data_IF_558867477366
#
_entry.id   IF_558867477366
#
_cell.length_a   1.000
_cell.length_b   1.000
_cell.length_c   1.000
_cell.angle_alpha   90.00
_cell.angle_beta   90.00
_cell.angle_gamma   90.00
#
_symmetry.space_group_name_H-M   'P 1'
#
loop_
_entity.id
_entity.type
_entity.pdbx_description
1 polymer ?
#
# COMPACT_ATOMS: atom_id res chain seq x y z
N UNK A 1 -3.05 -2.32 32.02
CA UNK A 1 -2.97 -1.89 30.44
C UNK A 1 -4.08 -2.41 29.34
N UNK A 2 -4.48 -1.89 28.92
CA UNK A 2 -5.53 -1.70 27.54
C UNK A 2 -4.91 -2.16 26.88
N UNK A 3 -5.21 -3.88 26.49
CA UNK A 3 -4.31 -4.10 25.38
C UNK A 3 -4.66 -3.66 24.30
N UNK A 4 -6.03 -3.44 24.07
CA UNK A 4 -6.67 -2.81 22.73
C UNK A 4 -6.16 -1.76 22.23
N UNK A 5 -5.57 -0.52 23.16
CA UNK A 5 -4.53 0.19 22.97
C UNK A 5 -3.00 -0.26 22.85
N UNK A 6 -2.54 -0.45 23.17
CA UNK A 6 -1.10 -0.80 23.42
C UNK A 6 -0.57 -1.55 22.65
N UNK A 7 -1.15 -2.39 22.09
CA UNK A 7 -0.63 -3.61 20.96
C UNK A 7 -1.01 -2.94 19.55
N UNK A 8 -1.68 -2.27 19.14
CA UNK A 8 -1.57 -1.57 17.40
C UNK A 8 -0.43 -0.91 17.23
N UNK A 9 0.05 -0.23 18.70
CA UNK A 9 0.79 1.15 18.60
C UNK A 9 2.10 0.32 18.50
N UNK A 10 2.22 -0.81 18.93
CA UNK A 10 3.66 -1.73 19.24
C UNK A 10 3.71 -1.85 17.70
N UNK A 11 2.75 -2.84 17.42
CA UNK A 11 2.85 -3.17 15.97
C UNK A 11 2.80 -2.34 15.04
N UNK A 12 3.08 -0.70 14.62
CA UNK A 12 2.75 0.11 14.11
C UNK A 12 4.20 0.76 14.42
N UNK A 13 4.71 0.78 15.94
CA UNK A 13 6.34 1.19 15.96
C UNK A 13 7.33 0.06 15.51
N UNK A 14 6.87 -0.71 15.62
CA UNK A 14 7.78 -1.55 15.51
C UNK A 14 8.03 -1.89 13.74
N UNK A 15 6.76 -1.97 13.09
CA UNK A 15 6.86 -1.89 11.75
C UNK A 15 7.30 -0.61 11.07
N UNK A 16 7.36 0.70 11.47
CA UNK A 16 8.52 1.68 11.11
C UNK A 16 9.75 1.55 11.55
N UNK A 17 9.91 1.09 12.90
CA UNK A 17 11.38 1.02 13.34
C UNK A 17 12.11 0.23 12.45
N UNK A 18 11.67 -1.43 12.01
CA UNK A 18 11.97 -2.60 11.25
C UNK A 18 12.25 -2.08 9.55
N UNK A 19 10.71 -1.30 9.19
CA UNK A 19 11.20 -0.77 7.60
C UNK A 19 12.59 0.69 7.60
N UNK A 20 12.70 1.43 8.90
CA UNK A 20 13.73 2.36 8.82
C UNK A 20 15.04 1.75 8.53
N UNK A 21 15.29 0.84 9.53
CA UNK A 21 16.43 -0.57 9.90
C UNK A 21 16.79 -1.59 8.47
N UNK A 22 15.73 -2.13 7.90
CA UNK A 22 15.51 -2.61 6.37
C UNK A 22 16.26 -1.21 5.54
N UNK A 23 15.46 -0.48 5.40
CA UNK A 23 16.27 0.90 4.72
C UNK A 23 17.05 0.72 4.32
N UNK A 24 18.75 1.19 5.71
CA UNK A 24 19.43 1.78 6.29
C UNK A 24 20.10 0.98 5.76
N UNK A 25 20.16 -0.75 6.02
CA UNK A 25 20.93 -1.73 5.81
C UNK A 25 20.77 -2.30 4.59
N UNK A 26 20.12 -2.26 4.00
CA UNK A 26 19.97 -2.68 2.35
C UNK A 26 20.54 -1.05 1.36
N UNK A 27 20.09 -0.06 1.74
CA UNK A 27 21.03 1.02 1.08
C UNK A 27 22.66 1.17 1.50
N UNK A 28 22.98 0.63 2.69
CA UNK A 28 24.60 0.79 2.64
C UNK A 28 24.94 -1.05 2.02
N UNK A 29 24.10 -1.99 2.08
CA UNK A 29 24.12 -3.30 0.82
C UNK A 29 24.59 -2.78 -0.30
N UNK A 30 24.11 -2.22 -0.70
CA UNK A 30 23.70 -1.53 -2.28
C UNK A 30 25.06 -0.42 -2.50
N UNK A 31 25.24 0.55 -1.18
CA UNK A 31 26.43 1.33 -1.69
C UNK A 31 27.63 0.67 -1.24
N UNK A 32 27.80 -0.29 -0.51
CA UNK A 32 29.07 -1.03 -0.28
C UNK A 32 29.37 -2.01 -0.94
N UNK A 33 28.26 -2.63 -1.03
CA UNK A 33 28.46 -4.54 -1.89
C UNK A 33 27.84 -4.94 -3.10
N UNK A 34 26.89 -4.21 -3.82
CA UNK A 34 26.35 -4.49 -4.58
C UNK A 34 27.66 -4.21 -6.02
N UNK A 35 27.71 -5.27 -6.67
CA UNK A 35 28.56 -5.32 -7.93
C UNK A 35 27.46 -4.58 -9.23
N UNK A 36 27.68 -3.82 -10.09
CA UNK A 36 26.79 -3.16 -10.70
C UNK A 36 26.88 -4.02 -12.08
N UNK A 37 28.42 -4.46 -12.47
CA UNK A 37 28.82 -5.51 -13.52
C UNK A 37 27.90 -6.61 -13.76
N UNK A 38 27.96 -7.01 -12.21
CA UNK A 38 27.41 -8.67 -11.80
C UNK A 38 26.35 -8.45 -11.84
N UNK A 39 25.43 -7.56 -11.25
CA UNK A 39 24.27 -6.81 -11.11
C UNK A 39 23.57 -7.94 -9.45
N UNK A 40 24.85 -8.47 -8.90
CA UNK A 40 25.19 -8.90 -7.75
C UNK A 40 25.35 -8.46 -6.41
N UNK A 41 25.12 -8.61 -5.25
CA UNK A 41 26.36 -8.71 -3.96
C UNK A 41 26.67 -9.55 -3.64
N UNK A 42 27.85 -8.63 -3.65
CA UNK A 42 29.84 -9.90 -2.99
C UNK A 42 29.32 -10.45 -1.71
N UNK A 43 28.15 -10.22 -0.94
CA UNK A 43 28.29 -10.60 0.30
C UNK A 43 26.64 -11.03 0.52
N UNK A 44 26.38 -12.21 1.34
CA UNK A 44 25.44 -12.72 1.39
C UNK A 44 25.22 -12.92 2.94
N UNK A 45 25.32 -11.70 3.98
CA UNK A 45 25.49 -11.59 5.19
C UNK A 45 24.21 -10.22 5.15
N UNK A 46 23.95 -9.22 4.58
CA UNK A 46 22.81 -7.96 4.20
C UNK A 46 21.85 -9.14 3.91
N UNK A 47 21.76 -9.89 2.83
CA UNK A 47 20.71 -10.80 2.30
C UNK A 47 20.06 -11.76 3.59
N UNK A 48 20.79 -12.67 4.35
CA UNK A 48 20.02 -12.81 5.67
C UNK A 48 19.31 -12.00 6.76
N UNK A 49 20.05 -11.04 6.69
CA UNK A 49 19.84 -10.18 7.90
C UNK A 49 18.14 -9.41 7.75
N UNK A 50 18.32 -8.82 6.14
CA UNK A 50 17.36 -8.57 5.61
C UNK A 50 15.67 -9.52 5.52
N UNK A 51 16.14 -11.25 5.19
CA UNK A 51 15.08 -11.41 5.38
C UNK A 51 14.42 -12.14 6.82
N UNK A 52 15.21 -11.99 7.69
CA UNK A 52 14.87 -12.17 9.08
C UNK A 52 14.12 -10.89 9.64
N UNK A 53 14.54 -9.69 8.70
CA UNK A 53 13.34 -8.43 8.69
C UNK A 53 12.56 -8.57 8.03
N UNK A 54 12.08 -9.28 7.39
CA UNK A 54 10.92 -9.36 6.25
C UNK A 54 9.92 -10.59 7.62
N UNK A 55 10.44 -11.41 7.77
CA UNK A 55 9.55 -11.96 8.91
C UNK A 55 9.31 -11.30 10.00
N UNK A 56 9.85 -11.01 10.32
CA UNK A 56 9.84 -9.56 11.74
C UNK A 56 8.63 -8.82 11.76
N UNK A 57 8.50 -8.50 10.39
CA UNK A 57 7.54 -7.34 9.96
C UNK A 57 5.97 -7.60 9.91
N UNK A 58 6.10 -9.23 9.43
CA UNK A 58 4.68 -10.09 9.02
C UNK A 58 4.50 -10.45 10.50
N UNK A 59 5.62 -11.30 11.55
CA UNK A 59 4.91 -11.81 12.70
C UNK A 59 4.95 -10.79 13.55
N UNK A 60 5.57 -10.11 13.65
CA UNK A 60 4.92 -9.03 14.91
C UNK A 60 3.36 -8.74 14.65
N UNK A 61 3.12 -8.09 13.20
CA UNK A 61 1.35 -7.50 13.28
C UNK A 61 0.61 -8.76 13.69
N UNK A 62 0.46 -9.66 13.18
CA UNK A 62 -0.06 -10.97 12.99
C UNK A 62 -0.02 -11.26 13.96
N UNK A 63 1.17 -11.15 14.61
CA UNK A 63 0.84 -11.58 16.67
C UNK A 63 -0.08 -10.26 17.26
N UNK A 64 0.31 -9.38 16.99
CA UNK A 64 -0.80 -7.77 17.92
C UNK A 64 -2.05 -8.32 16.99
N UNK A 65 -2.46 -8.50 15.99
CA UNK A 65 -3.66 -8.57 15.56
C UNK A 65 -4.15 -10.22 15.69
N UNK A 66 -3.57 -11.26 16.24
CA UNK A 66 -4.15 -12.11 16.82
C UNK A 66 -4.58 -11.98 18.82
N UNK A 67 -4.26 -11.20 19.01
CA UNK A 67 -3.96 -10.93 20.47
C UNK A 67 -4.92 -9.82 20.86
N UNK A 68 -5.04 -9.12 20.12
CA UNK A 68 -6.16 -7.66 20.06
C UNK A 68 -7.83 -8.80 20.38
N UNK A 69 -8.93 -8.12 21.05
CA UNK A 69 -10.15 -8.89 21.20
C UNK A 69 -10.66 -7.89 19.84
N UNK A 70 -12.43 -8.47 19.63
CA UNK A 70 -12.85 -8.61 18.68
C UNK A 70 -13.96 -6.80 19.25
N UNK A 71 -13.70 -6.57 18.06
CA UNK A 71 -14.21 -4.63 18.82
C UNK A 71 -13.07 -3.99 18.78
N UNK A 72 -12.15 -4.58 19.09
CA UNK A 72 -10.64 -4.00 20.39
C UNK A 72 -9.80 -2.71 18.69
N UNK A 73 -10.38 -2.92 17.68
CA UNK A 73 -9.77 -2.23 16.32
C UNK A 73 -11.15 -1.56 15.78
N UNK A 74 -11.18 -0.13 15.72
CA UNK A 74 -12.04 0.17 14.41
C UNK A 74 -11.82 0.43 13.15
N UNK A 75 -11.98 0.00 12.02
CA UNK A 75 -12.12 0.15 10.87
C UNK A 75 -12.16 1.68 10.63
N UNK A 76 -10.97 2.32 9.95
CA UNK A 76 -11.09 3.44 9.19
C UNK A 76 -12.29 3.66 8.46
N UNK A 77 -13.02 5.12 8.62
CA UNK A 77 -14.35 4.96 7.81
C UNK A 77 -13.46 5.65 6.36
N UNK A 78 -13.27 4.77 5.29
CA UNK A 78 -12.83 4.80 4.07
C UNK A 78 -14.11 5.14 3.29
N UNK A 79 -13.95 6.21 2.46
CA UNK A 79 -15.42 6.79 1.64
C UNK A 79 -16.23 7.66 1.82
N UNK A 80 -15.84 8.19 3.23
CA UNK A 80 -16.84 9.24 3.50
C UNK A 80 -15.85 10.72 3.78
N UNK A 81 -15.84 11.39 2.61
CA UNK A 81 -15.48 12.69 2.66
C UNK A 81 -13.93 12.94 2.04
N UNK A 82 -13.33 13.77 2.07
CA UNK A 82 -12.33 14.18 1.29
C UNK A 82 -10.87 13.54 2.29
N UNK A 83 -10.34 12.56 1.15
CA UNK A 83 -9.21 12.01 2.08
C UNK A 83 -7.63 12.95 1.07
N UNK A 84 -7.26 13.73 2.23
CA UNK A 84 -5.67 14.40 1.63
C UNK A 84 -4.97 13.33 1.32
N UNK A 85 -5.32 11.96 2.09
CA UNK A 85 -3.70 11.01 2.14
C UNK A 85 -3.85 10.54 0.98
N UNK A 86 -4.73 10.25 -0.10
CA UNK A 86 -4.78 10.02 -1.34
C UNK A 86 -4.37 10.96 -2.71
N UNK A 87 -3.75 11.87 -1.66
CA UNK A 87 -2.98 13.05 -2.61
C UNK A 87 -1.18 12.58 -3.14
N UNK A 88 -1.09 12.12 -2.51
CA UNK A 88 0.42 10.88 -2.39
C UNK A 88 0.56 9.93 -3.53
N UNK A 89 -0.50 8.68 -3.59
CA UNK A 89 -0.67 7.70 -4.66
C UNK A 89 -1.57 8.22 -5.94
N UNK A 90 -2.19 9.61 -5.75
CA UNK A 90 -2.25 10.17 -6.93
C UNK A 90 -1.18 11.10 -7.54
N UNK A 91 -0.30 11.63 -7.08
CA UNK A 91 0.85 11.75 -7.70
C UNK A 91 1.53 11.05 -8.47
N UNK A 92 2.01 9.76 -7.81
CA UNK A 92 2.38 8.68 -7.86
C UNK A 92 1.65 7.73 -9.25
N UNK A 93 0.56 8.09 -9.37
CA UNK A 93 -0.14 7.45 -10.50
C UNK A 93 0.02 7.86 -11.83
N UNK A 94 -0.14 9.43 -11.80
CA UNK A 94 -0.05 10.84 -12.32
C UNK A 94 1.40 10.71 -13.49
N UNK A 95 2.42 10.62 -12.23
CA UNK A 95 3.99 10.25 -12.84
C UNK A 95 3.49 9.02 -13.95
N UNK A 96 3.10 7.72 -13.31
CA UNK A 96 3.16 6.90 -14.46
C UNK A 96 2.95 6.65 -15.76
N UNK A 97 1.75 7.60 -15.66
CA UNK A 97 1.33 7.76 -17.16
C UNK A 97 2.29 8.28 -18.25
N UNK A 98 3.09 8.85 -18.04
CA UNK A 98 3.94 9.52 -19.66
C UNK A 98 5.19 8.66 -19.63
N UNK A 99 5.44 7.81 -18.57
CA UNK A 99 6.50 6.78 -18.76
C UNK A 99 6.00 5.84 -19.68
N UNK A 100 4.65 5.24 -19.16
CA UNK A 100 4.52 3.88 -20.18
C UNK A 100 4.20 4.67 -21.69
N UNK A 101 3.82 6.02 -21.93
CA UNK A 101 3.82 6.38 -23.27
C UNK A 101 5.00 6.32 -23.96
N UNK A 102 5.84 6.73 -23.20
CA UNK A 102 7.37 6.90 -23.88
C UNK A 102 7.67 5.04 -23.81
N UNK A 103 7.39 4.01 -23.28
CA UNK A 103 8.12 3.33 -23.46
C UNK A 103 7.67 2.13 -24.54
N UNK A 104 9.10 2.52 -25.41
CA UNK A 104 9.17 1.30 -26.90
C UNK A 104 9.02 0.03 -26.73
N UNK A 105 9.64 -0.42 -25.03
CA UNK A 105 10.04 -1.78 -24.78
C UNK A 105 8.61 -2.54 -24.59
N UNK A 106 8.07 -3.20 -25.99
CA UNK A 106 7.12 -4.07 -26.56
C UNK A 106 6.11 -4.00 -27.01
N UNK A 107 5.49 -4.98 -27.61
CA UNK A 107 4.00 -4.79 -28.70
C UNK A 107 3.59 -3.60 -27.69
N UNK A 108 3.16 -2.48 -28.67
CA UNK A 108 2.20 -1.30 -28.31
C UNK A 108 1.10 -1.41 -27.34
N UNK A 109 0.68 -2.90 -27.56
CA UNK A 109 -0.75 -2.97 -26.34
C UNK A 109 -0.29 -2.92 -24.99
N UNK A 110 1.15 -3.45 -24.41
CA UNK A 110 1.35 -3.71 -23.08
C UNK A 110 1.71 -1.89 -22.93
N UNK A 111 2.68 -1.07 -23.25
CA UNK A 111 2.71 0.46 -22.68
C UNK A 111 1.17 1.20 -22.69
N UNK A 112 0.11 0.48 -23.93
CA UNK A 112 -1.05 1.71 -24.05
C UNK A 112 -2.05 0.73 -22.68
N UNK A 113 -2.14 -0.40 -21.96
CA UNK A 113 -2.63 -1.55 -21.26
C UNK A 113 -2.25 -0.48 -19.82
N UNK A 114 -0.84 -0.65 -19.20
CA UNK A 114 -0.42 -0.06 -18.40
C UNK A 114 -0.53 1.85 -18.35
N UNK A 115 -0.68 2.59 -19.18
CA UNK A 115 -1.05 3.55 -19.27
C UNK A 115 -2.45 4.03 -19.63
N UNK A 116 -3.49 2.88 -19.61
CA UNK A 116 -4.87 2.90 -19.22
C UNK A 116 -5.13 2.46 -17.76
N UNK A 117 -4.16 1.72 -17.19
CA UNK A 117 -4.38 1.27 -15.71
C UNK A 117 -4.09 2.32 -14.90
N UNK A 118 -2.43 3.02 -15.48
CA UNK A 118 -2.32 4.25 -14.46
C UNK A 118 -3.13 4.89 -14.29
N UNK A 119 -4.10 5.25 -15.36
CA UNK A 119 -4.95 6.40 -15.44
C UNK A 119 -6.04 6.29 -14.52
N UNK A 120 -6.55 4.53 -14.83
CA UNK A 120 -8.15 4.86 -13.56
C UNK A 120 -7.46 4.83 -12.05
N UNK A 121 -6.03 4.58 -11.95
CA UNK A 121 -5.34 4.55 -10.39
C UNK A 121 -5.61 5.51 -9.93
N UNK A 122 -5.26 6.10 -11.08
CA UNK A 122 -5.38 7.92 -10.81
C UNK A 122 -6.74 8.77 -10.53
N UNK A 123 -7.71 8.44 -11.58
CA UNK A 123 -9.16 8.30 -11.04
C UNK A 123 -9.69 7.30 -9.86
N UNK A 124 -9.41 6.78 -9.29
CA UNK A 124 -9.42 5.79 -7.74
C UNK A 124 -9.03 7.07 -6.98
N UNK A 125 -8.10 7.54 -6.83
CA UNK A 125 -7.16 8.70 -5.64
C UNK A 125 -7.73 10.06 -5.89
N UNK A 126 -8.31 10.08 -7.18
CA UNK A 126 -8.83 11.29 -7.20
C UNK A 126 -10.35 11.77 -6.67
N UNK A 127 -10.68 10.38 -7.23
CA UNK A 127 -12.56 10.24 -6.32
C UNK A 127 -12.52 10.32 -5.05
N UNK A 128 -10.99 9.42 -4.56
CA UNK A 128 -11.24 9.67 -2.83
C UNK A 128 -10.34 10.77 -2.05
N UNK A 129 -9.80 11.58 -2.86
CA UNK A 129 -9.25 13.09 -2.58
C UNK A 129 -10.58 14.31 -2.13
N UNK A 130 -11.43 13.81 -3.23
CA UNK A 130 -12.42 15.00 -3.81
C UNK A 130 -13.16 14.49 -2.56
N UNK A 131 -13.52 13.07 -2.12
CA UNK A 131 -14.21 12.67 -1.65
C UNK A 131 -15.85 12.57 -2.30
N UNK A 132 -16.19 12.61 -3.44
CA UNK A 132 -17.09 12.22 -4.72
C UNK A 132 -16.93 10.33 -5.33
N UNK A 133 -17.96 10.39 -5.90
CA UNK A 133 -18.31 8.95 -6.83
C UNK A 133 -19.13 7.57 -5.76
N UNK A 134 -19.35 7.18 -6.53
CA UNK A 134 -20.04 5.80 -5.74
C UNK A 134 -18.84 4.87 -5.14
N UNK A 135 -19.10 4.38 -4.24
CA UNK A 135 -18.54 2.77 -3.46
C UNK A 135 -17.68 1.99 -4.70
N UNK A 136 -18.85 1.64 -5.63
CA UNK A 136 -18.65 0.58 -6.35
C UNK A 136 -17.54 1.35 -7.53
N UNK A 137 -18.10 2.28 -7.95
CA UNK A 137 -16.88 2.87 -9.32
C UNK A 137 -15.42 3.09 -8.18
N UNK A 138 -15.30 3.61 -7.31
CA UNK A 138 -14.08 3.64 -6.32
C UNK A 138 -13.71 2.24 -6.61
N UNK A 139 -14.27 1.20 -6.12
CA UNK A 139 -13.63 0.03 -5.87
C UNK A 139 -13.13 -0.16 -7.17
N UNK A 140 -14.31 -0.39 -8.38
CA UNK A 140 -13.65 -0.83 -9.57
C UNK A 140 -12.39 -0.58 -10.06
N UNK A 141 -12.49 1.16 -10.05
CA UNK A 141 -10.70 2.06 -10.16
C UNK A 141 -9.72 1.66 -9.55
N UNK A 142 -9.58 1.36 -8.30
CA UNK A 142 -8.65 0.94 -7.28
C UNK A 142 -8.20 -0.71 -7.52
N UNK A 143 -9.05 -1.58 -8.24
CA UNK A 143 -8.35 -2.57 -8.71
C UNK A 143 -7.21 -2.63 -10.08
N UNK A 144 -7.68 -1.71 -10.59
CA UNK A 144 -6.46 -0.87 -11.87
C UNK A 144 -5.06 -0.88 -11.00
N UNK A 145 -5.23 -0.31 -9.73
CA UNK A 145 -3.22 -0.24 -9.13
C UNK A 145 -3.03 -1.86 -9.18
N UNK A 146 -3.86 -2.77 -8.48
CA UNK A 146 -3.36 -4.02 -8.23
C UNK A 146 -3.07 -4.91 -9.85
N UNK A 147 -4.09 -4.51 -11.00
CA UNK A 147 -3.56 -5.25 -11.95
C UNK A 147 -2.06 -4.27 -12.96
N UNK A 148 -1.98 -2.72 -12.15
CA UNK A 148 -1.35 -2.70 -12.89
C UNK A 148 0.55 -2.98 -12.30
N UNK A 149 0.30 -3.31 -10.89
CA UNK A 149 1.58 -3.86 -10.28
C UNK A 149 1.64 -5.44 -10.73
N UNK A 150 0.73 -5.87 -10.60
CA UNK A 150 0.74 -7.55 -12.21
C UNK A 150 1.68 -7.51 -13.34
N UNK A 151 1.13 -6.46 -14.07
CA UNK A 151 1.50 -6.43 -15.55
C UNK A 151 3.16 -5.59 -15.33
N UNK A 152 3.64 -4.89 -14.45
CA UNK A 152 4.80 -4.56 -13.86
C UNK A 152 6.00 -5.83 -13.65
N UNK A 153 5.01 -6.65 -12.24
CA UNK A 153 5.66 -8.29 -12.00
C UNK A 153 5.83 -9.01 -13.77
N UNK A 154 4.93 -8.92 -13.90
CA UNK A 154 5.07 -9.58 -15.88
C UNK A 154 6.29 -9.16 -16.54
N UNK A 155 6.51 -7.56 -16.39
CA UNK A 155 7.11 -6.75 -17.70
C UNK A 155 8.84 -6.88 -17.05
N UNK A 156 8.87 -6.78 -15.45
CA UNK A 156 10.21 -6.81 -14.71
C UNK A 156 10.87 -8.21 -14.83
N UNK A 157 9.89 -9.63 -14.92
CA UNK A 157 10.44 -10.96 -14.65
C UNK A 157 10.81 -11.14 -15.89
N UNK A 158 10.35 -10.74 -16.65
CA UNK A 158 10.47 -11.66 -19.02
C UNK A 158 11.63 -10.07 -19.27
N UNK A 159 11.79 -9.29 -18.32
CA UNK A 159 12.87 -8.39 -19.62
C UNK A 159 14.37 -9.12 -19.57
N UNK A 160 14.57 -9.24 -20.74
CA UNK A 160 15.88 -10.17 -21.11
C UNK A 160 17.22 -9.51 -21.05
N UNK A 161 17.04 -8.17 -21.10
CA UNK A 161 18.42 -6.98 -20.43
C UNK A 161 18.79 -7.09 -18.78
N UNK A 162 17.95 -8.04 -17.67
CA UNK A 162 18.57 -8.14 -16.38
C UNK A 162 18.48 -9.03 -15.82
N UNK A 163 19.58 -10.01 -15.54
CA UNK A 163 19.49 -11.13 -15.49
C UNK A 163 18.50 -11.89 -14.30
N UNK A 164 17.58 -12.75 -14.82
CA UNK A 164 16.11 -13.37 -13.82
C UNK A 164 16.54 -13.25 -12.42
N UNK A 165 17.48 -13.27 -11.90
CA UNK A 165 17.03 -13.21 -10.63
C UNK A 165 17.84 -11.87 -9.91
N UNK A 166 17.83 -11.12 -10.76
CA UNK A 166 18.69 -9.74 -9.94
C UNK A 166 17.70 -9.70 -8.53
N UNK A 167 18.53 -8.57 -8.04
CA UNK A 167 18.49 -8.06 -6.60
C UNK A 167 17.54 -7.29 -6.77
N UNK A 168 17.70 -6.57 -7.91
CA UNK A 168 16.38 -5.15 -8.55
C UNK A 168 15.66 -5.59 -8.61
N UNK A 169 15.40 -6.51 -9.42
CA UNK A 169 14.22 -7.35 -10.16
C UNK A 169 13.05 -7.86 -9.32
N UNK A 170 13.64 -8.63 -7.87
CA UNK A 170 13.29 -9.11 -6.88
C UNK A 170 12.59 -7.84 -5.64
N UNK A 171 13.40 -6.86 -5.67
CA UNK A 171 12.24 -5.01 -4.86
C UNK A 171 11.74 -5.00 -5.40
N UNK A 172 11.36 -4.71 -6.64
CA UNK A 172 10.37 -4.24 -7.80
C UNK A 172 9.34 -5.22 -7.50
N UNK A 173 9.64 -6.56 -7.55
CA UNK A 173 8.44 -7.61 -7.57
C UNK A 173 7.75 -7.54 -5.89
N UNK A 174 8.85 -7.09 -4.50
CA UNK A 174 8.24 -7.25 -3.32
C UNK A 174 7.57 -6.00 -3.08
N UNK A 175 7.71 -4.72 -3.81
CA UNK A 175 7.71 -4.02 -3.37
C UNK A 175 5.86 -3.94 -4.09
N UNK A 176 5.73 -4.47 -5.54
CA UNK A 176 4.71 -4.59 -6.31
C UNK A 176 3.28 -5.46 -5.45
N UNK A 177 4.05 -6.75 -4.97
CA UNK A 177 3.30 -7.38 -3.72
C UNK A 177 3.04 -6.57 -2.51
N UNK A 178 3.67 -5.69 -2.30
CA UNK A 178 3.64 -5.11 -1.02
C UNK A 178 2.25 -4.03 -1.46
N UNK A 179 2.13 -3.59 -2.25
CA UNK A 179 0.98 -2.08 -2.70
C UNK A 179 0.19 -3.38 -3.27
N UNK A 180 0.08 -4.19 -3.81
CA UNK A 180 -1.38 -5.26 -4.43
C UNK A 180 -1.82 -5.73 -3.00
N UNK A 181 -1.26 -6.16 -1.70
CA UNK A 181 -1.46 -6.59 -0.68
C UNK A 181 -2.33 -4.94 0.18
N UNK A 182 -1.37 -4.11 0.26
CA UNK A 182 -1.98 -2.71 0.72
C UNK A 182 -3.22 -2.55 0.64
N UNK A 183 -3.38 -2.58 -1.11
CA UNK A 183 -4.26 -2.15 -2.05
C UNK A 183 -5.64 -3.19 -1.71
N UNK A 184 -5.59 -4.64 -1.57
CA UNK A 184 -6.56 -5.22 -1.23
C UNK A 184 -7.26 -4.80 0.04
N UNK A 185 -6.40 -4.64 1.69
CA UNK A 185 -6.61 -3.71 2.84
C UNK A 185 -7.96 -2.59 2.41
N UNK A 186 -7.47 -2.08 1.67
CA UNK A 186 -7.81 -0.69 1.72
C UNK A 186 -9.10 -0.88 0.59
N UNK A 187 -9.51 -1.57 -0.25
CA UNK A 187 -10.59 -1.91 -1.20
C UNK A 187 -11.67 -2.51 -0.37
N UNK A 188 -10.97 -3.71 0.37
CA UNK A 188 -12.23 -4.25 1.27
C UNK A 188 -12.75 -3.18 2.58
N UNK A 189 -11.79 -2.18 2.92
CA UNK A 189 -12.52 -1.30 4.02
C UNK A 189 -13.74 -0.39 3.13
N UNK A 190 -13.10 -0.24 1.64
CA UNK A 190 -13.59 0.11 0.55
C UNK A 190 -15.17 -0.44 0.86
N UNK A 191 -15.68 -0.96 0.50
CA UNK A 191 -16.33 -2.16 -0.12
C UNK A 191 -17.41 -2.78 1.38
N UNK A 192 -17.23 -2.22 2.53
CA UNK A 192 -17.81 -2.17 3.57
C UNK A 192 -17.43 -3.90 4.30
N UNK A 193 -16.52 -4.44 3.95
CA UNK A 193 -16.18 -5.87 4.18
C UNK A 193 -14.56 -5.32 5.06
N UNK A 194 -14.94 -4.60 6.28
CA UNK A 194 -13.50 -4.30 7.01
C UNK A 194 -13.31 -5.65 7.99
N UNK A 195 -11.91 -5.59 7.79
CA UNK A 195 -11.50 -7.15 8.72
C UNK A 195 -9.77 -6.18 9.21
N UNK A 196 -9.97 -5.53 10.35
CA UNK A 196 -9.35 -4.50 11.10
C UNK A 196 -7.56 -4.89 11.57
N UNK A 197 -8.37 -6.56 11.84
CA UNK A 197 -7.02 -7.24 12.18
C UNK A 197 -6.06 -7.76 11.34
N UNK A 198 -7.13 -7.80 10.31
CA UNK A 198 -5.98 -8.36 8.81
C UNK A 198 -5.58 -7.09 8.18
N UNK A 199 -6.48 -6.31 7.94
CA UNK A 199 -5.97 -4.83 7.90
C UNK A 199 -4.31 -4.54 8.42
N UNK A 200 -4.44 -4.35 9.94
CA UNK A 200 -3.04 -3.89 10.69
C UNK A 200 -1.67 -5.20 10.06
N UNK A 201 -2.32 -6.67 9.38
CA UNK A 201 -0.85 -7.48 9.48
C UNK A 201 -0.18 -7.33 7.20
N UNK A 202 -1.56 -6.65 6.68
CA UNK A 202 -1.40 -6.70 5.53
C UNK A 202 -1.38 -5.05 4.99
N UNK A 203 -1.63 -4.22 5.65
CA UNK A 203 -1.11 -2.68 5.99
C UNK A 203 0.25 -2.43 6.39
N UNK A 204 1.16 -3.32 7.47
CA UNK A 204 2.14 -3.15 8.25
C UNK A 204 3.17 -4.19 6.33
N UNK A 205 3.14 -5.27 6.38
CA UNK A 205 3.65 -5.77 5.19
C UNK A 205 3.39 -4.94 3.83
N UNK A 206 2.51 -4.29 3.92
CA UNK A 206 2.44 -3.27 2.45
C UNK A 206 3.15 -2.33 2.36
N UNK A 207 3.09 -1.51 3.52
CA UNK A 207 3.75 -0.31 3.89
C UNK A 207 5.52 -0.60 3.94
N UNK A 208 6.14 -1.92 4.57
CA UNK A 208 7.22 -2.60 4.39
C UNK A 208 7.89 -3.04 3.41
N UNK A 209 7.07 -3.55 2.22
CA UNK A 209 7.76 -4.20 1.24
C UNK A 209 7.66 -2.63 0.44
N UNK A 210 6.32 -2.24 -0.22
CA UNK A 210 6.81 -1.21 -0.80
C UNK A 210 7.85 0.39 -0.82
N UNK A 211 8.15 -0.01 0.94
CA UNK A 211 8.99 1.32 0.99
C UNK A 211 10.61 0.86 1.08
N UNK A 212 10.91 -0.31 1.66
CA UNK A 212 11.77 -1.27 2.36
C UNK A 212 12.51 -1.95 0.59
N UNK A 213 11.65 -2.51 -0.29
CA UNK A 213 11.66 -3.01 -1.66
C UNK A 213 12.05 -1.91 -2.70
N UNK A 214 11.65 -0.60 -2.27
CA UNK A 214 11.78 0.54 -3.33
C UNK A 214 13.01 1.07 -2.92
N UNK A 215 12.66 2.29 -1.98
CA UNK A 215 13.43 3.21 -1.66
C UNK A 215 15.26 3.09 -1.53
N UNK A 216 15.73 1.72 -0.87
CA UNK A 216 17.41 1.28 -1.19
C UNK A 216 17.88 1.22 -2.58
N UNK A 217 16.50 0.81 -3.92
CA UNK A 217 17.00 0.65 -4.80
C UNK A 217 17.22 2.22 -5.78
N UNK A 218 16.22 2.94 -5.21
CA UNK A 218 15.95 4.35 -5.41
C UNK A 218 17.55 5.10 -5.02
N UNK A 219 17.78 5.36 -3.85
CA UNK A 219 19.16 5.56 -3.39
C UNK A 219 20.04 5.24 -4.54
N UNK A 220 20.07 4.02 -4.45
CA UNK A 220 21.43 3.21 -4.86
C UNK A 220 21.87 3.94 -6.20
N UNK A 221 20.45 3.82 -7.21
CA UNK A 221 20.59 4.39 -8.19
C UNK A 221 21.06 5.65 -9.15
N UNK A 222 20.63 6.71 -7.37
CA UNK A 222 20.90 8.48 -7.42
C UNK A 222 22.36 8.15 -7.47
N UNK A 223 22.55 7.53 -6.47
CA UNK A 223 24.18 7.18 -5.84
C UNK A 223 25.12 7.12 -7.27
N UNK A 224 24.41 6.32 -8.76
CA UNK A 224 25.38 5.59 -9.59
C UNK A 224 25.46 4.43 -9.08
N UNK A 225 25.59 3.78 -7.99
CA UNK A 225 25.75 2.35 -7.75
C UNK A 225 24.66 1.52 -8.71
N UNK A 226 24.08 1.57 -9.14
CA UNK A 226 22.99 0.88 -9.85
C UNK A 226 23.01 1.37 -11.08
N UNK A 227 23.59 0.39 -12.35
CA UNK A 227 23.68 1.46 -13.91
C UNK A 227 22.53 1.66 -13.96
N UNK A 228 21.91 3.01 -15.04
CA UNK A 228 21.12 3.58 -15.39
C UNK A 228 21.18 2.84 -17.07
N UNK A 229 20.52 1.55 -17.02
CA UNK A 229 20.73 0.90 -17.97
C UNK A 229 20.04 1.62 -19.40
N UNK A 230 20.97 1.74 -20.65
CA UNK A 230 20.68 2.64 -21.45
C UNK A 230 19.43 2.38 -22.46
N UNK A 231 18.89 1.60 -22.04
CA UNK A 231 17.26 1.02 -22.68
C UNK A 231 16.82 1.65 -21.52
N UNK A 232 15.65 2.22 -22.01
CA UNK A 232 14.31 2.56 -21.79
C UNK A 232 13.55 2.09 -20.47
N UNK A 233 13.77 0.24 -20.49
CA UNK A 233 13.40 -0.12 -19.30
C UNK A 233 13.84 0.37 -17.91
N UNK A 234 15.25 0.38 -18.35
CA UNK A 234 15.69 1.18 -17.19
C UNK A 234 14.79 2.56 -16.31
N UNK A 235 14.24 3.01 -17.10
CA UNK A 235 13.41 4.49 -16.57
C UNK A 235 12.21 3.80 -15.78
N UNK A 236 11.91 3.21 -16.61
CA UNK A 236 10.06 2.54 -16.13
C UNK A 236 10.63 1.65 -15.00
N UNK A 237 11.30 0.88 -14.62
CA UNK A 237 11.89 0.89 -13.09
C UNK A 237 11.76 1.89 -11.71
N UNK A 238 12.57 2.98 -12.58
CA UNK A 238 12.74 3.98 -11.80
C UNK A 238 11.44 4.43 -10.87
N UNK A 239 10.47 4.48 -12.08
CA UNK A 239 9.30 5.17 -11.67
C UNK A 239 8.23 4.14 -11.04
N UNK A 240 8.26 3.07 -11.55
CA UNK A 240 7.55 1.71 -10.21
C UNK A 240 8.18 1.72 -8.97
N UNK A 241 9.61 1.92 -8.78
CA UNK A 241 10.22 1.97 -7.42
C UNK A 241 9.27 3.57 -6.87
N UNK A 242 9.50 4.68 -7.24
CA UNK A 242 9.60 5.75 -7.08
C UNK A 242 7.26 5.35 -6.52
N UNK A 243 6.93 5.03 -7.35
CA UNK A 243 5.23 4.43 -7.25
C UNK A 243 5.01 3.88 -5.98
N UNK A 244 5.54 2.39 -5.87
CA UNK A 244 5.50 1.52 -4.93
C UNK A 244 6.39 2.20 -3.55
N UNK A 245 7.70 2.98 -3.28
CA UNK A 245 7.92 3.69 -2.19
C UNK A 245 6.18 5.36 -1.62
N UNK A 246 5.79 5.56 -2.81
CA UNK A 246 4.69 6.40 -2.47
C UNK A 246 3.60 5.84 -1.83
N UNK A 247 3.08 4.78 -2.95
CA UNK A 247 2.02 3.47 -1.99
C UNK A 247 2.52 3.38 -0.96
N UNK A 248 3.54 2.53 -0.28
CA UNK A 248 4.46 2.47 1.28
C UNK A 248 3.89 3.15 1.76
N UNK A 249 4.31 4.40 1.74
CA UNK A 249 4.18 5.85 2.66
C UNK A 249 2.34 6.12 2.70
N UNK A 250 1.59 5.98 1.72
CA UNK A 250 0.26 5.96 2.09
C UNK A 250 -0.15 4.68 2.66
N UNK A 251 0.21 3.44 2.46
CA UNK A 251 0.17 2.25 3.28
C UNK A 251 0.52 2.38 4.76
N UNK A 252 1.38 3.09 5.12
CA UNK A 252 2.14 3.76 6.48
C UNK A 252 1.13 4.94 7.05
N UNK A 253 0.46 5.79 5.94
CA UNK A 253 -0.31 7.01 6.65
C UNK A 253 -1.95 6.17 7.07
N UNK A 254 -2.09 5.09 5.91
CA UNK A 254 -3.26 4.38 6.49
C UNK A 254 -3.29 3.33 7.72
N UNK A 255 -2.38 3.02 8.28
CA UNK A 255 -1.92 2.01 9.18
C UNK A 255 -1.90 3.17 10.37
N UNK A 256 -1.46 4.04 10.33
CA UNK A 256 -1.29 4.88 11.29
C UNK A 256 -3.03 5.46 11.83
N UNK A 257 -3.70 5.42 10.55
CA UNK A 257 -4.99 6.20 10.55
C UNK A 257 -6.30 5.06 11.68
N UNK A 258 -6.10 3.36 11.27
CA UNK A 258 -6.23 2.53 12.14
C UNK A 258 -5.84 2.14 13.60
N UNK A 259 -4.61 2.63 13.66
CA UNK A 259 -4.33 2.55 14.53
C UNK A 259 -4.35 3.68 16.09
N UNK A 260 -4.43 4.68 15.72
CA UNK A 260 -4.59 5.75 15.94
C UNK A 260 -5.96 6.72 16.36
N UNK A 261 -6.81 5.83 14.74
CA UNK A 261 -8.44 6.84 15.26
C UNK A 261 -9.06 5.53 16.57
N UNK A 262 -8.23 4.89 16.89
CA UNK A 262 -9.05 3.38 18.17
C UNK A 262 -8.80 4.46 19.05
N UNK A 263 -8.28 5.49 19.35
CA UNK A 263 -7.99 6.08 20.28
C UNK A 263 -8.74 7.41 20.85
N UNK A 264 -9.96 7.71 19.73
CA UNK A 264 -10.94 9.21 19.81
C UNK A 264 -12.00 8.63 19.91
N UNK A 265 -12.30 7.80 20.11
CA UNK A 265 -14.21 6.80 20.45
C UNK A 265 -14.32 6.87 22.01
N UNK A 266 -13.41 8.11 22.37
CA UNK A 266 -14.50 7.98 23.70
C UNK A 266 -15.05 9.36 23.99
N UNK A 267 -15.58 9.90 22.55
CA UNK A 267 -16.73 11.14 22.96
C UNK A 267 -18.14 9.98 22.90
N UNK A 268 -18.75 10.43 24.13
CA UNK A 268 -20.07 9.61 24.11
C UNK A 268 -21.01 9.61 23.67
N UNK A 269 -21.30 8.66 22.52
CA UNK A 269 -22.61 8.45 21.52
C UNK A 269 -23.67 9.32 22.53
N UNK A 270 -24.17 10.71 22.55
CA UNK A 270 -25.39 11.59 22.36
C UNK A 270 -26.44 10.10 21.56
N UNK A 271 -27.35 9.43 22.61
CA UNK A 271 -28.01 8.44 22.69
C UNK A 271 -29.19 9.82 21.46
N UNK A 272 -29.13 9.08 20.08
CA UNK A 272 -30.49 9.69 18.92
C UNK A 272 -31.86 10.07 20.23
N UNK A 273 -32.04 11.26 19.93
CA UNK A 273 -33.34 11.45 20.62
C UNK A 273 -34.30 10.86 19.90
N UNK A 274 -34.85 9.39 20.89
CA UNK A 274 -35.93 8.64 20.16
C UNK A 274 -37.51 9.89 19.60
N UNK A 275 -37.65 9.49 18.22
CA UNK A 275 -38.89 10.18 18.08
C UNK A 275 -39.84 9.43 18.57
N UNK A 276 -40.43 9.84 19.07
CA UNK A 276 -41.82 9.37 19.98
C UNK A 276 -42.95 9.45 19.03
N UNK A 277 -42.72 7.94 17.81
CA UNK A 277 -43.50 7.75 16.76
C UNK A 277 -45.15 7.21 17.81
N UNK A 278 -46.55 8.38 17.98
CA UNK A 278 -47.34 8.01 17.88
C UNK A 278 -48.22 6.52 18.76
N UNK A 279 -48.61 7.28 19.71
CA UNK A 279 -49.68 6.61 20.42
C UNK A 279 -51.08 7.82 19.65
N UNK A 280 -51.45 7.31 19.25
CA UNK A 280 -52.84 7.84 18.37
C UNK A 280 -53.59 6.53 18.14
N UNK A 281 -55.02 6.88 19.40
CA UNK A 281 -55.78 5.77 19.63
C UNK A 281 -56.43 5.86 18.51
N UNK A 282 -56.76 4.86 18.39
CA UNK A 282 -57.91 4.63 17.31
C UNK A 282 -59.36 4.38 17.85
N UNK A 283 -59.69 5.50 17.35
CA UNK A 283 -61.59 5.77 17.99
C UNK A 283 -62.14 5.39 16.55
N UNK A 284 -62.47 3.79 16.99
CA UNK A 284 -64.00 3.58 16.04
C UNK A 284 -65.01 4.10 16.14
N UNK A 285 -65.57 4.41 15.12
CA UNK A 285 -67.17 4.49 15.09
C UNK A 285 -68.53 3.49 15.31
N UNK A 286 -69.00 3.63 16.19
CA UNK A 286 -70.04 2.41 15.98
C UNK A 286 -71.37 2.31 14.64
N UNK A 287 -70.73 0.68 14.49
CA UNK A 287 -72.21 0.04 13.18
C UNK A 287 -73.48 0.20 14.15
N UNK A 288 -74.08 1.14 13.40
CA UNK A 288 -75.23 0.88 12.74
C UNK A 288 -76.07 -0.34 11.43
#
# INVERSE_FOLDING_TARGET
MNKARVLPRVAFWSVAALTLAAVCLRTAAFLTGYDGDIGYFRSAAVTVVYRVLCLCVVLIPAVCGMLIPEGGLSAPCIGVGRDLSASVPLIASLITVPFFLQSSSGKAVTPILGAVLAVCAAAHFLLALLGVGSRNVRGLLGFAVILLCMLVIGRTYNDPYVTMNSPVKLAVQFACAGVMLGMTADLRMLLCKPAPRLALTVLSAGSFFGVAGALPCLIARIAGCIPSGRAEGGQLYFVYLCFSALMGIYMLIRLAQCVFAAGASDVPVEAEPETNEGDVTDDLPPQM
#
